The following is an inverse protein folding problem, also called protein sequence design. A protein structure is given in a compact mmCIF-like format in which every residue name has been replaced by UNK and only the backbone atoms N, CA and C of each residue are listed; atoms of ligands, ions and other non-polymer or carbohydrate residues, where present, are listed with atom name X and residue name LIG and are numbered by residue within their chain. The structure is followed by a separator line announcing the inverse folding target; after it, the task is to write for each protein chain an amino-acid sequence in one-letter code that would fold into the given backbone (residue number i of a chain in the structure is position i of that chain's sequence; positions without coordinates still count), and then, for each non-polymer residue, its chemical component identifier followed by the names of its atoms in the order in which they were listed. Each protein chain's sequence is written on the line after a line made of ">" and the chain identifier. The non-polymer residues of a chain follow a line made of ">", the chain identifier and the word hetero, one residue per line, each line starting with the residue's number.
data_IF_394658274557
#
_entry.id   IF_394658274557
#
_cell.length_a   1.000
_cell.length_b   1.000
_cell.length_c   1.000
_cell.angle_alpha   90.00
_cell.angle_beta   90.00
_cell.angle_gamma   90.00
#
_symmetry.space_group_name_H-M   'P 1'
#
loop_
_entity.id
_entity.type
_entity.pdbx_description
1 polymer ?
#
# COMPACT_ATOMS: atom_id res chain seq x y z
N UNK A 1 6.22 -20.19 -12.73
CA UNK A 1 6.41 -21.64 -12.75
C UNK A 1 7.03 -22.09 -13.70
N UNK A 2 8.45 -22.07 -14.27
CA UNK A 2 8.93 -22.85 -14.85
C UNK A 2 9.11 -24.11 -15.07
N UNK A 3 8.16 -24.73 -15.57
CA UNK A 3 7.79 -26.55 -15.66
C UNK A 3 8.49 -26.86 -16.58
N UNK A 4 9.99 -27.91 -16.63
CA UNK A 4 10.18 -28.57 -17.69
C UNK A 4 9.45 -29.53 -18.45
N UNK A 5 8.77 -28.89 -19.52
CA UNK A 5 8.02 -29.98 -20.42
C UNK A 5 9.01 -30.67 -21.33
N UNK A 6 9.57 -31.54 -20.59
CA UNK A 6 9.63 -33.10 -21.13
C UNK A 6 8.38 -33.05 -21.95
N UNK A 7 8.70 -32.66 -23.65
CA UNK A 7 7.09 -33.54 -24.32
C UNK A 7 7.54 -35.15 -24.48
N UNK A 8 6.85 -35.61 -23.78
CA UNK A 8 7.03 -37.09 -23.56
C UNK A 8 6.01 -37.18 -24.35
N UNK A 9 6.03 -37.21 -25.70
CA UNK A 9 5.18 -38.11 -26.68
C UNK A 9 4.79 -38.97 -26.58
N UNK A 10 3.10 -39.46 -26.17
CA UNK A 10 3.31 -41.27 -25.75
C UNK A 10 2.96 -42.00 -27.01
N UNK A 11 3.85 -42.82 -26.93
CA UNK A 11 4.20 -43.84 -27.90
C UNK A 11 2.39 -44.42 -28.49
N UNK A 12 1.45 -44.04 -27.88
CA UNK A 12 0.25 -44.46 -28.84
C UNK A 12 -0.20 -43.48 -29.66
N UNK A 13 0.51 -42.04 -29.72
CA UNK A 13 -0.03 -40.85 -31.05
C UNK A 13 0.83 -41.58 -32.49
N UNK A 14 1.62 -42.88 -32.45
CA UNK A 14 2.88 -43.23 -33.65
C UNK A 14 3.94 -42.38 -33.48
N UNK A 15 4.01 -41.61 -32.92
CA UNK A 15 5.61 -40.64 -32.81
C UNK A 15 6.74 -41.53 -32.33
N UNK A 16 7.48 -42.00 -33.21
CA UNK A 16 9.00 -42.42 -32.62
C UNK A 16 9.95 -41.74 -32.23
N UNK A 17 9.91 -41.89 -30.87
CA UNK A 17 10.86 -41.13 -30.08
C UNK A 17 12.26 -40.83 -30.38
N UNK A 18 12.89 -41.72 -31.09
CA UNK A 18 14.13 -42.17 -31.73
C UNK A 18 14.15 -41.07 -32.90
N UNK A 19 13.32 -40.99 -33.69
CA UNK A 19 13.53 -39.63 -34.75
C UNK A 19 12.77 -38.25 -34.49
N UNK A 20 12.89 -37.94 -33.14
CA UNK A 20 12.89 -36.19 -32.34
C UNK A 20 14.44 -35.67 -32.32
N UNK A 21 14.96 -35.48 -33.48
CA UNK A 21 16.11 -34.73 -32.76
C UNK A 21 16.42 -33.33 -32.61
N UNK A 22 15.34 -32.80 -32.18
CA UNK A 22 15.26 -32.42 -31.24
C UNK A 22 14.44 -31.95 -29.86
N UNK A 23 15.16 -31.65 -28.72
CA UNK A 23 14.37 -31.44 -27.49
C UNK A 23 13.40 -29.87 -27.75
N UNK A 24 12.33 -30.12 -27.55
CA UNK A 24 11.41 -28.85 -26.90
C UNK A 24 11.93 -28.12 -26.20
N UNK A 25 12.69 -27.01 -26.05
CA UNK A 25 13.24 -26.30 -25.22
C UNK A 25 12.66 -25.59 -24.76
N UNK A 26 12.48 -25.45 -22.78
CA UNK A 26 11.12 -24.97 -22.06
C UNK A 26 11.21 -23.58 -22.77
N UNK A 27 10.12 -23.18 -22.81
CA UNK A 27 9.69 -21.62 -22.93
C UNK A 27 9.06 -20.96 -21.90
N UNK A 28 9.45 -19.55 -21.66
CA UNK A 28 8.72 -19.16 -20.62
C UNK A 28 7.79 -17.90 -21.42
N UNK A 29 6.85 -18.13 -21.49
CA UNK A 29 6.02 -17.52 -22.28
C UNK A 29 5.03 -15.98 -21.14
N UNK A 30 5.40 -14.92 -21.03
CA UNK A 30 4.19 -14.02 -20.34
C UNK A 30 3.82 -13.05 -21.60
N UNK A 31 2.16 -12.95 -21.33
CA UNK A 31 1.44 -12.25 -22.10
C UNK A 31 0.54 -11.51 -21.26
N UNK A 32 0.91 -10.12 -21.62
CA UNK A 32 -0.27 -9.59 -20.56
C UNK A 32 -0.11 -7.67 -21.56
N UNK A 33 -1.36 -6.75 -20.93
CA UNK A 33 -0.93 -5.25 -21.30
C UNK A 33 0.31 -5.05 -20.30
N UNK A 34 0.56 -3.71 -20.54
CA UNK A 34 1.61 -3.21 -19.91
C UNK A 34 1.19 -2.79 -18.74
N UNK A 35 1.69 -2.54 -17.35
CA UNK A 35 1.19 -1.84 -15.80
C UNK A 35 2.34 -0.95 -15.62
N UNK A 36 2.22 -0.70 -14.69
CA UNK A 36 3.00 0.12 -13.65
C UNK A 36 4.63 0.10 -13.63
N UNK A 37 5.68 0.75 -13.91
CA UNK A 37 6.54 0.50 -14.31
C UNK A 37 7.49 -0.31 -13.24
N UNK A 38 7.07 -0.01 -11.93
CA UNK A 38 7.90 -0.66 -10.85
C UNK A 38 7.15 -2.34 -10.66
N UNK A 39 6.53 -2.48 -11.48
CA UNK A 39 5.82 -4.05 -11.46
C UNK A 39 6.72 -4.82 -12.01
N UNK A 40 7.17 -6.34 -11.83
CA UNK A 40 7.97 -7.79 -12.28
C UNK A 40 7.31 -7.68 -13.97
N UNK A 41 6.54 -7.31 -14.10
CA UNK A 41 5.95 -7.64 -15.93
C UNK A 41 7.01 -6.77 -16.51
N UNK A 42 6.85 -5.39 -16.24
CA UNK A 42 7.69 -4.20 -16.69
C UNK A 42 9.31 -4.49 -16.65
N UNK A 43 9.49 -4.88 -15.41
CA UNK A 43 11.16 -5.51 -15.58
C UNK A 43 11.38 -6.75 -16.51
N UNK A 44 10.72 -7.92 -16.52
CA UNK A 44 10.94 -8.69 -17.46
C UNK A 44 10.98 -8.66 -18.53
N UNK A 45 9.88 -6.67 -18.91
CA UNK A 45 9.97 -7.04 -20.63
C UNK A 45 11.48 -5.77 -20.81
N UNK A 46 11.62 -5.15 -20.43
CA UNK A 46 12.62 -4.32 -20.27
C UNK A 46 13.99 -4.88 -20.61
N UNK A 47 14.65 -6.32 -19.72
CA UNK A 47 15.19 -7.44 -19.97
C UNK A 47 15.43 -8.31 -21.41
N UNK A 48 13.99 -8.92 -21.34
CA UNK A 48 13.63 -9.28 -22.67
C UNK A 48 14.27 -8.48 -23.64
N UNK A 49 13.56 -7.48 -23.77
CA UNK A 49 14.09 -6.04 -24.46
C UNK A 49 15.53 -6.25 -25.08
N UNK A 50 16.00 -5.77 -23.84
CA UNK A 50 17.63 -5.69 -23.86
C UNK A 50 18.38 -6.81 -24.43
N UNK A 51 17.88 -7.85 -23.96
CA UNK A 51 18.22 -9.05 -24.78
C UNK A 51 18.31 -9.37 -26.24
N UNK A 52 17.46 -9.14 -26.56
CA UNK A 52 16.65 -9.28 -27.96
C UNK A 52 16.96 -8.60 -28.67
N UNK A 53 17.70 -6.96 -28.05
CA UNK A 53 18.31 -5.55 -29.11
C UNK A 53 19.79 -6.40 -29.50
N UNK A 54 20.32 -6.95 -28.35
CA UNK A 54 22.29 -7.22 -27.85
C UNK A 54 21.79 -8.81 -29.32
N UNK A 55 20.82 -9.41 -29.95
CA UNK A 55 20.97 -10.40 -30.71
C UNK A 55 20.74 -11.62 -30.15
N UNK A 56 20.72 -11.76 -28.57
CA UNK A 56 20.24 -13.03 -28.00
C UNK A 56 19.10 -13.34 -28.26
N UNK A 57 18.74 -14.73 -29.41
CA UNK A 57 17.90 -15.49 -29.90
C UNK A 57 17.31 -16.24 -29.38
N UNK A 58 17.88 -16.40 -28.15
CA UNK A 58 16.95 -17.22 -26.47
C UNK A 58 15.46 -16.16 -26.25
N UNK A 59 15.75 -14.90 -26.73
CA UNK A 59 14.74 -14.00 -26.07
C UNK A 59 14.05 -13.34 -27.62
N UNK A 60 12.51 -13.00 -27.32
CA UNK A 60 11.89 -12.05 -27.90
C UNK A 60 10.82 -11.62 -27.03
N UNK A 61 10.31 -10.67 -27.97
CA UNK A 61 9.38 -9.13 -26.92
C UNK A 61 8.56 -9.28 -28.53
N UNK A 62 7.43 -9.26 -28.21
CA UNK A 62 6.63 -8.53 -29.33
C UNK A 62 5.65 -7.48 -28.39
N UNK A 63 5.85 -6.17 -29.26
CA UNK A 63 5.01 -5.19 -28.33
C UNK A 63 3.40 -4.49 -29.39
N UNK A 64 2.71 -5.39 -29.29
CA UNK A 64 1.09 -5.00 -30.19
C UNK A 64 0.23 -3.47 -29.22
N UNK A 65 -0.08 -2.79 -30.05
CA UNK A 65 -0.57 -1.48 -29.91
C UNK A 65 -2.29 -1.82 -30.75
N UNK A 66 -3.48 -0.97 -30.45
CA UNK A 66 -4.41 -1.34 -30.60
C UNK A 66 -4.44 -0.52 -32.44
N UNK A 67 -3.86 -0.07 -32.88
CA UNK A 67 -3.53 0.20 -34.19
C UNK A 67 -3.56 -0.81 -35.21
N UNK A 68 -3.04 -1.94 -35.21
CA UNK A 68 -3.20 -3.25 -35.18
C UNK A 68 -4.80 -4.09 -35.44
N UNK A 69 -5.39 -4.09 -34.21
CA UNK A 69 -6.85 -4.32 -33.75
C UNK A 69 -8.30 -3.42 -34.70
N UNK A 70 -7.43 -2.16 -34.84
CA UNK A 70 -8.53 -1.23 -35.45
C UNK A 70 -8.85 -1.43 -36.97
N UNK A 71 -7.97 -1.84 -37.57
CA UNK A 71 -7.86 -2.15 -39.03
C UNK A 71 -9.04 -2.61 -39.70
N UNK A 72 -9.76 -2.26 -40.44
CA UNK A 72 -10.91 -2.81 -41.19
C UNK A 72 -10.36 -3.37 -42.46
N UNK A 73 -9.30 -3.22 -43.02
CA UNK A 73 -8.96 -4.52 -43.75
C UNK A 73 -7.66 -5.19 -43.59
N UNK A 74 -7.58 -6.04 -43.75
CA UNK A 74 -6.42 -7.35 -43.47
C UNK A 74 -6.34 -8.30 -44.71
N UNK A 75 -5.11 -8.60 -45.22
CA UNK A 75 -4.88 -9.27 -45.97
C UNK A 75 -5.33 -9.34 -47.62
N UNK A 76 -5.59 -8.13 -47.98
CA UNK A 76 -6.12 -7.64 -49.12
C UNK A 76 -8.20 -7.92 -49.26
N UNK A 77 -8.52 -8.32 -47.55
CA UNK A 77 -10.13 -8.81 -47.61
C UNK A 77 -10.62 -7.47 -46.90
N UNK A 78 -11.65 -6.90 -46.60
CA UNK A 78 -12.50 -6.46 -45.43
C UNK A 78 -12.85 -7.22 -44.59
N UNK A 79 -12.69 -6.23 -43.82
CA UNK A 79 -12.45 -7.03 -42.21
C UNK A 79 -13.58 -5.78 -40.97
N UNK A 80 -14.22 -6.66 -40.50
CA UNK A 80 -15.20 -6.01 -38.94
C UNK A 80 -14.06 -6.02 -37.72
N UNK A 81 -13.54 -5.20 -37.36
CA UNK A 81 -12.87 -5.01 -36.20
C UNK A 81 -13.64 -5.54 -35.03
N UNK A 82 -13.22 -6.06 -34.17
CA UNK A 82 -14.10 -5.70 -32.12
C UNK A 82 -13.72 -4.51 -31.41
N UNK A 83 -12.44 -3.88 -32.25
CA UNK A 83 -12.10 -2.71 -31.33
C UNK A 83 -12.21 -1.53 -32.58
N UNK A 84 -13.01 -0.92 -32.54
CA UNK A 84 -13.19 0.45 -33.33
C UNK A 84 -12.46 1.60 -32.54
N UNK A 85 -11.96 2.64 -33.65
CA UNK A 85 -11.55 3.70 -33.43
C UNK A 85 -12.49 4.64 -31.91
N UNK A 86 -13.11 4.59 -32.08
CA UNK A 86 -14.61 5.40 -31.46
C UNK A 86 -14.58 4.97 -29.91
N UNK A 87 -14.13 3.66 -29.62
CA UNK A 87 -14.00 2.64 -28.37
C UNK A 87 -12.92 3.44 -27.46
N UNK A 88 -11.77 3.38 -28.45
CA UNK A 88 -10.53 3.75 -28.11
C UNK A 88 -10.29 5.21 -27.68
N UNK A 89 -11.13 6.04 -28.27
CA UNK A 89 -11.22 7.44 -28.01
C UNK A 89 -12.13 7.88 -27.21
N UNK A 90 -13.23 7.23 -26.74
CA UNK A 90 -14.22 7.29 -25.74
C UNK A 90 -13.81 6.62 -24.36
N UNK A 91 -12.35 5.11 -24.40
CA UNK A 91 -11.72 5.28 -23.01
C UNK A 91 -10.82 5.94 -23.25
N UNK A 92 -10.12 7.02 -23.83
CA UNK A 92 -9.02 8.01 -23.41
C UNK A 92 -9.50 9.12 -23.50
N UNK A 93 -11.12 9.57 -22.94
CA UNK A 93 -11.97 10.68 -22.60
C UNK A 93 -11.99 10.19 -21.44
N UNK A 94 -12.35 8.88 -21.02
CA UNK A 94 -12.95 8.33 -19.82
C UNK A 94 -11.60 7.93 -18.70
N UNK A 95 -10.61 7.41 -19.04
CA UNK A 95 -9.09 7.22 -18.59
C UNK A 95 -8.31 7.25 -19.48
N UNK A 96 -7.52 8.20 -19.48
CA UNK A 96 -6.40 8.11 -20.34
C UNK A 96 -5.16 7.73 -19.38
N UNK A 97 -4.99 7.38 -18.45
CA UNK A 97 -4.16 6.60 -18.19
C UNK A 97 -4.06 5.05 -18.55
N UNK A 98 -5.37 4.55 -18.08
CA UNK A 98 -5.65 3.28 -18.24
C UNK A 98 -6.03 2.92 -19.80
N UNK A 99 -6.51 3.52 -20.22
CA UNK A 99 -6.57 3.59 -21.73
C UNK A 99 -4.52 3.65 -22.82
N UNK A 100 -3.74 4.09 -22.02
CA UNK A 100 -2.89 4.51 -22.79
C UNK A 100 -2.07 2.96 -21.99
N UNK A 101 -2.04 2.29 -21.42
CA UNK A 101 -1.56 1.27 -21.10
C UNK A 101 -2.45 0.38 -21.86
N UNK A 102 -3.64 0.13 -21.72
CA UNK A 102 -4.81 -0.88 -22.38
C UNK A 102 -4.59 -1.68 -23.69
N UNK A 103 -4.88 0.00 -24.26
CA UNK A 103 -4.28 0.30 -25.86
C UNK A 103 -3.26 0.62 -26.91
N UNK A 104 -2.56 0.91 -26.09
CA UNK A 104 -0.74 1.75 -26.75
C UNK A 104 -0.10 0.79 -25.71
N UNK A 105 -0.28 -0.03 -24.99
CA UNK A 105 0.65 -0.76 -24.33
C UNK A 105 1.67 -0.06 -23.78
N UNK A 106 1.38 1.30 -23.29
CA UNK A 106 2.36 2.35 -21.98
C UNK A 106 2.32 2.19 -21.23
N UNK A 107 3.26 1.97 -20.08
CA UNK A 107 3.52 1.56 -18.68
C UNK A 107 3.40 2.91 -18.10
N UNK A 108 2.81 2.79 -17.23
CA UNK A 108 2.05 4.23 -16.27
C UNK A 108 3.60 4.56 -15.47
N UNK A 109 4.43 5.52 -15.45
CA UNK A 109 5.26 5.71 -14.08
C UNK A 109 5.01 6.54 -12.71
N UNK A 110 3.72 6.10 -12.75
CA UNK A 110 3.44 6.85 -11.22
C UNK A 110 2.29 6.04 -10.21
N UNK A 111 2.36 4.75 -10.52
CA UNK A 111 1.65 4.27 -9.66
C UNK A 111 0.50 3.81 -10.05
N UNK A 112 -0.44 3.61 -11.12
CA UNK A 112 -1.34 3.29 -11.90
C UNK A 112 -2.32 3.84 -11.58
N UNK A 113 -3.70 3.11 -12.69
CA UNK A 113 -5.40 3.90 -12.01
C UNK A 113 -5.67 3.90 -10.55
N UNK A 114 -5.05 3.24 -9.85
CA UNK A 114 -6.36 2.80 -7.92
C UNK A 114 -4.63 3.82 -7.21
N UNK A 115 -3.99 5.04 -7.78
CA UNK A 115 -3.33 5.85 -7.23
C UNK A 115 -3.99 7.40 -6.36
N UNK A 116 -4.14 6.78 -5.37
CA UNK A 116 -4.95 8.38 -4.84
C UNK A 116 -4.39 9.36 -5.12
N UNK A 117 -2.79 9.00 -4.65
CA UNK A 117 -1.89 10.43 -4.30
C UNK A 117 -0.69 10.26 -5.63
N UNK A 118 0.08 11.11 -6.30
CA UNK A 118 0.63 10.75 -7.64
C UNK A 118 1.74 10.81 -6.83
N UNK A 119 3.50 10.35 -7.04
CA UNK A 119 4.66 10.54 -6.46
C UNK A 119 4.79 12.18 -7.15
N UNK A 120 4.30 12.36 -8.11
CA UNK A 120 4.66 13.98 -8.15
C UNK A 120 4.05 14.92 -7.46
N UNK A 121 3.08 14.71 -6.68
CA UNK A 121 2.11 15.18 -5.50
C UNK A 121 3.09 15.05 -4.12
N UNK A 122 3.37 13.66 -4.07
CA UNK A 122 3.87 13.84 -2.97
C UNK A 122 5.13 14.81 -2.93
N UNK A 123 6.21 14.48 -4.05
CA UNK A 123 7.47 15.38 -4.16
C UNK A 123 7.53 16.77 -4.36
N UNK A 124 6.33 17.24 -4.59
CA UNK A 124 5.95 18.65 -4.32
C UNK A 124 5.58 19.17 -2.92
N UNK A 125 4.78 18.38 -2.17
CA UNK A 125 4.89 18.63 -0.61
C UNK A 125 5.67 18.00 -0.09
N UNK A 126 7.02 17.62 -0.35
CA UNK A 126 7.75 16.85 0.48
C UNK A 126 8.64 18.24 0.82
N UNK A 127 8.84 18.29 2.11
CA UNK A 127 9.31 19.36 3.03
C UNK A 127 10.45 18.73 4.09
N UNK A 128 11.99 18.86 4.13
CA UNK A 128 12.82 18.90 4.86
C UNK A 128 12.44 19.47 6.16
N UNK A 129 12.33 19.04 7.19
CA UNK A 129 12.11 19.38 8.63
C UNK A 129 12.33 18.60 9.25
N UNK A 130 13.01 18.99 11.07
CA UNK A 130 13.31 17.91 12.03
C UNK A 130 12.01 17.42 12.49
N UNK A 131 11.78 16.23 13.08
CA UNK A 131 11.05 15.27 13.43
C UNK A 131 9.72 16.29 14.39
N UNK A 132 8.53 16.70 14.62
CA UNK A 132 7.99 17.15 16.23
C UNK A 132 8.26 16.01 16.87
N UNK A 133 8.87 15.35 17.99
CA UNK A 133 8.81 15.04 18.92
C UNK A 133 8.10 14.65 20.14
N UNK A 134 7.55 16.48 20.21
CA UNK A 134 6.82 16.75 21.44
C UNK A 134 5.73 17.92 21.39
N UNK A 135 4.97 18.06 22.13
CA UNK A 135 3.57 19.42 22.23
C UNK A 135 4.46 20.55 21.26
N UNK A 136 3.81 20.63 20.95
CA UNK A 136 3.63 22.55 20.36
C UNK A 136 2.83 23.43 20.88
N UNK A 137 2.97 24.76 21.35
CA UNK A 137 1.92 25.36 21.67
C UNK A 137 1.16 25.56 20.61
N UNK A 138 -0.54 25.66 20.40
CA UNK A 138 -1.44 26.29 19.61
C UNK A 138 -1.13 25.12 18.50
N UNK A 139 -0.69 23.87 18.89
CA UNK A 139 -1.27 22.38 17.50
C UNK A 139 -1.80 21.25 18.34
N UNK A 140 -2.51 21.32 17.50
CA UNK A 140 -3.26 19.89 17.59
C UNK A 140 -2.77 18.59 16.53
N UNK A 141 -3.07 17.37 17.13
CA UNK A 141 -2.08 15.97 16.69
C UNK A 141 -3.03 15.28 16.74
N UNK A 142 -2.83 14.45 15.40
CA UNK A 142 -3.80 13.61 15.31
C UNK A 142 -2.80 11.94 15.16
N UNK A 143 -2.44 10.87 15.75
CA UNK A 143 -1.68 9.60 16.08
C UNK A 143 -2.76 8.65 14.93
N UNK A 144 -1.88 8.25 14.12
CA UNK A 144 -1.93 7.13 13.89
C UNK A 144 -1.00 5.72 13.83
N UNK A 145 -1.82 4.67 14.06
CA UNK A 145 -0.98 3.47 14.53
C UNK A 145 -1.44 2.04 13.53
N UNK A 146 -0.74 1.83 12.32
CA UNK A 146 -0.50 0.52 11.90
C UNK A 146 0.32 -0.30 12.54
N UNK A 147 -0.66 -1.58 12.84
CA UNK A 147 -0.07 -2.62 14.17
C UNK A 147 0.34 -3.71 12.87
N UNK A 148 1.56 -4.50 13.13
CA UNK A 148 2.27 -4.93 12.48
C UNK A 148 2.46 -6.26 13.24
N UNK A 149 2.32 -7.94 12.90
CA UNK A 149 2.86 -8.84 13.82
C UNK A 149 3.73 -9.89 12.88
N UNK A 150 3.36 -10.43 11.70
CA UNK A 150 4.70 -11.02 11.22
C UNK A 150 5.79 -10.75 10.59
N UNK A 151 5.64 -10.22 9.47
CA UNK A 151 6.09 -9.31 8.05
C UNK A 151 6.86 -8.19 8.57
N UNK A 152 6.09 -7.24 8.80
CA UNK A 152 6.23 -5.72 8.86
C UNK A 152 6.29 -4.91 10.56
N UNK A 153 6.58 -3.72 10.30
CA UNK A 153 7.26 -4.04 11.77
C UNK A 153 5.82 -2.48 12.24
N UNK A 154 5.48 -2.46 13.06
CA UNK A 154 4.45 -1.80 13.53
C UNK A 154 4.77 -0.01 13.26
N UNK A 155 4.13 0.94 12.43
CA UNK A 155 4.41 2.46 12.74
C UNK A 155 3.13 2.99 13.39
N UNK A 156 4.11 3.88 14.00
CA UNK A 156 2.92 5.30 14.64
C UNK A 156 3.69 6.65 14.07
N UNK A 157 2.22 7.27 13.26
CA UNK A 157 2.58 7.94 12.53
C UNK A 157 2.01 9.27 13.74
N UNK A 158 2.53 10.43 13.43
CA UNK A 158 2.09 11.75 13.92
C UNK A 158 1.79 12.89 12.66
N UNK A 159 0.90 12.92 12.88
CA UNK A 159 0.24 14.70 11.90
C UNK A 159 -0.39 15.51 12.90
N UNK A 160 0.59 16.84 12.30
CA UNK A 160 -0.15 18.31 12.82
C UNK A 160 -1.42 18.72 11.67
N UNK A 161 -1.98 19.11 12.66
CA UNK A 161 -3.43 19.78 12.19
C UNK A 161 -3.35 21.31 11.99
N UNK A 162 -2.93 21.99 10.99
CA UNK A 162 -3.25 23.44 10.97
C UNK A 162 -4.45 24.03 10.21
N UNK A 163 -4.74 25.00 11.00
CA UNK A 163 -6.21 25.63 9.99
C UNK A 163 -5.26 26.92 9.99
N UNK A 164 -5.21 26.61 8.10
CA UNK A 164 -4.87 27.83 6.96
C UNK A 164 -5.75 28.59 6.53
N UNK A 165 -6.20 30.31 6.65
CA UNK A 165 -6.57 30.47 5.91
C UNK A 165 -7.19 30.63 4.70
N UNK A 166 -6.19 30.17 3.75
CA UNK A 166 -6.58 30.01 2.47
C UNK A 166 -7.14 28.39 2.19
N UNK A 167 -6.46 27.52 2.40
CA UNK A 167 -6.90 25.67 2.24
C UNK A 167 -7.82 25.25 3.36
N UNK A 168 -8.28 26.11 4.49
CA UNK A 168 -8.73 25.26 5.37
C UNK A 168 -7.95 24.68 6.31
N UNK A 169 -8.15 23.19 6.82
CA UNK A 169 -7.57 22.23 7.49
C UNK A 169 -6.28 21.81 6.48
N UNK A 170 -5.07 21.67 7.26
CA UNK A 170 -4.00 21.04 6.29
C UNK A 170 -3.27 20.16 7.44
N UNK A 171 -3.33 18.48 6.95
CA UNK A 171 -2.57 18.27 7.86
C UNK A 171 -0.86 17.87 7.03
N UNK A 172 0.26 17.77 8.53
CA UNK A 172 1.50 17.86 7.68
C UNK A 172 1.97 16.80 8.95
N UNK A 173 2.57 16.06 8.33
CA UNK A 173 3.07 14.54 8.88
C UNK A 173 4.37 15.28 9.35
N UNK A 174 4.81 15.21 10.99
CA UNK A 174 5.53 15.36 11.96
C UNK A 174 6.41 14.65 12.09
N UNK A 175 6.26 13.10 12.62
CA UNK A 175 6.88 12.19 12.94
C UNK A 175 6.30 10.78 12.38
N UNK A 176 7.70 9.62 11.84
CA UNK A 176 7.06 8.44 11.87
C UNK A 176 7.81 7.72 12.28
N UNK A 177 7.47 6.96 13.42
CA UNK A 177 8.30 6.16 14.06
C UNK A 177 7.77 4.77 13.86
N UNK A 178 9.41 4.27 13.36
CA UNK A 178 9.38 2.65 13.04
C UNK A 178 9.34 1.99 14.61
N UNK A 179 8.40 0.98 15.11
CA UNK A 179 8.69 0.13 16.60
C UNK A 179 9.34 -1.01 16.62
N UNK A 180 10.41 -0.79 16.35
CA UNK A 180 11.29 -2.31 16.42
C UNK A 180 12.41 -1.85 17.77
N UNK A 181 13.21 -3.69 18.08
CA UNK A 181 13.71 -2.66 19.54
C UNK A 181 15.12 -2.91 19.05
N UNK A 182 15.62 -1.00 18.89
CA UNK A 182 16.98 -0.30 18.86
C UNK A 182 17.78 -1.27 19.74
N UNK A 183 17.66 -1.60 20.89
CA UNK A 183 19.12 -2.42 21.96
C UNK A 183 19.49 -3.63 20.80
N UNK A 184 18.37 -4.56 20.19
CA UNK A 184 19.22 -5.21 19.59
C UNK A 184 19.72 -5.39 17.99
N UNK A 185 20.54 -5.76 17.72
CA UNK A 185 21.71 -5.96 16.96
C UNK A 185 20.86 -6.47 15.74
N UNK A 186 19.78 -7.49 15.74
CA UNK A 186 18.93 -7.76 14.68
C UNK A 186 17.92 -7.40 14.32
N UNK A 187 17.52 -5.98 15.05
CA UNK A 187 16.10 -5.37 14.72
C UNK A 187 15.05 -5.44 15.50
N UNK A 188 14.96 -6.95 16.42
CA UNK A 188 13.57 -7.40 16.46
C UNK A 188 12.14 -6.81 16.59
N UNK A 189 11.67 -6.87 16.28
CA UNK A 189 10.17 -5.94 16.32
C UNK A 189 9.93 -5.80 17.90
N UNK A 190 9.10 -5.00 18.45
CA UNK A 190 8.30 -4.80 19.86
C UNK A 190 7.46 -5.79 19.85
N UNK A 191 7.61 -6.45 21.42
CA UNK A 191 6.19 -7.47 21.73
C UNK A 191 5.01 -6.02 21.81
N UNK A 192 3.95 -6.55 21.76
CA UNK A 192 2.19 -6.14 22.21
C UNK A 192 3.02 -4.93 23.27
N UNK A 193 3.56 -5.31 24.06
CA UNK A 193 3.03 -4.59 25.86
C UNK A 193 4.31 -3.82 25.77
N UNK A 194 5.65 -3.56 24.94
CA UNK A 194 6.56 -2.28 24.55
C UNK A 194 5.78 -1.73 23.55
N UNK A 195 4.80 -2.26 22.71
CA UNK A 195 4.36 -1.01 21.59
C UNK A 195 3.54 -0.05 22.31
N UNK A 196 2.43 -1.18 23.53
CA UNK A 196 1.89 -0.19 23.92
C UNK A 196 2.29 1.02 24.78
N UNK A 197 3.07 0.79 25.80
CA UNK A 197 4.36 1.25 25.93
C UNK A 197 4.73 2.59 25.24
N UNK A 198 5.37 2.26 24.31
CA UNK A 198 5.65 3.48 23.45
C UNK A 198 4.82 4.07 23.01
N UNK A 199 3.61 3.29 22.56
CA UNK A 199 2.41 3.97 22.30
C UNK A 199 1.88 5.49 23.47
N UNK A 200 2.05 5.43 24.52
CA UNK A 200 1.65 5.94 25.70
C UNK A 200 2.27 6.99 25.58
N UNK A 201 4.10 6.61 25.64
CA UNK A 201 4.73 7.70 25.75
C UNK A 201 4.61 8.94 24.56
N UNK A 202 4.34 8.60 23.36
CA UNK A 202 4.43 9.48 22.44
C UNK A 202 2.74 10.08 22.84
N UNK A 203 1.74 9.46 23.29
CA UNK A 203 0.42 10.19 23.90
C UNK A 203 0.76 11.46 25.02
N UNK A 204 1.87 10.72 25.91
CA UNK A 204 2.49 11.93 26.95
C UNK A 204 3.18 13.15 26.46
N UNK A 205 4.22 12.77 25.51
CA UNK A 205 4.92 13.68 24.76
C UNK A 205 3.83 14.41 24.01
N UNK A 206 3.15 14.54 22.96
CA UNK A 206 2.33 14.88 22.17
C UNK A 206 1.48 15.84 22.90
N UNK A 207 0.50 15.07 23.98
CA UNK A 207 -0.36 16.04 24.95
C UNK A 207 0.17 17.29 26.02
N UNK A 208 1.72 17.12 26.16
CA UNK A 208 2.45 18.50 26.44
C UNK A 208 2.25 17.73 28.19
N UNK A 209 1.30 19.00 28.89
CA UNK A 209 0.88 18.90 30.39
C UNK A 209 0.14 18.11 30.92
N UNK A 210 -0.92 18.30 29.92
CA UNK A 210 -2.27 17.49 29.89
C UNK A 210 -2.84 16.47 30.29
N UNK A 211 -3.73 15.92 31.14
CA UNK A 211 -4.05 14.36 31.74
C UNK A 211 -5.12 14.06 30.30
N UNK A 212 -6.27 14.98 29.93
CA UNK A 212 -6.93 15.06 29.08
C UNK A 212 -7.25 14.90 27.36
N UNK A 213 -5.75 14.84 27.26
CA UNK A 213 -5.35 14.83 25.43
C UNK A 213 -6.15 15.76 24.68
N UNK A 214 -6.33 17.19 25.30
CA UNK A 214 -6.33 18.10 25.14
C UNK A 214 -6.04 18.42 24.04
N UNK A 215 -4.49 18.25 23.83
CA UNK A 215 -4.04 18.78 22.57
C UNK A 215 -3.96 17.55 21.39
N UNK A 216 -4.43 16.45 21.48
CA UNK A 216 -4.36 15.51 20.49
C UNK A 216 -6.19 15.40 20.38
N UNK A 217 -5.97 15.25 18.93
CA UNK A 217 -7.29 15.10 17.98
C UNK A 217 -7.87 13.60 18.62
N UNK A 218 -6.79 12.84 17.72
CA UNK A 218 -7.57 11.30 18.15
C UNK A 218 -6.21 10.34 17.82
N UNK A 219 -6.30 9.14 18.46
CA UNK A 219 -5.55 7.99 18.01
C UNK A 219 -6.08 7.03 17.03
N UNK A 220 -6.14 7.08 15.82
CA UNK A 220 -6.49 5.99 14.81
C UNK A 220 -5.68 4.99 14.91
N UNK A 221 -6.42 3.78 14.89
CA UNK A 221 -5.74 2.37 15.00
C UNK A 221 -6.33 1.37 13.62
N UNK A 222 -5.56 1.16 13.24
CA UNK A 222 -6.08 0.36 11.69
C UNK A 222 -6.35 -1.80 12.26
N UNK A 223 -7.42 -1.39 12.07
CA UNK A 223 -7.95 -3.00 13.00
C UNK A 223 -7.25 -4.32 12.00
N UNK A 224 -7.19 -3.78 10.87
CA UNK A 224 -6.82 -4.85 10.02
C UNK A 224 -7.78 -5.82 9.72
N UNK A 225 -7.14 -7.24 8.67
CA UNK A 225 -8.22 -7.75 8.21
C UNK A 225 -9.34 -8.65 9.26
N UNK A 226 -8.50 -9.21 10.41
CA UNK A 226 -8.74 -10.30 11.32
C UNK A 226 -8.97 -9.62 12.86
N UNK A 227 -9.55 -8.51 13.12
CA UNK A 227 -10.04 -7.96 14.24
C UNK A 227 -8.96 -8.09 15.64
N UNK A 228 -8.54 -9.32 15.30
CA UNK A 228 -7.75 -10.21 16.48
C UNK A 228 -6.18 -9.07 17.20
N UNK A 229 -5.91 -8.64 16.62
CA UNK A 229 -4.87 -7.83 16.65
C UNK A 229 -5.00 -5.94 17.16
N UNK A 230 -6.27 -5.57 17.20
CA UNK A 230 -6.78 -4.81 17.19
C UNK A 230 -7.16 -4.71 19.00
N UNK A 231 -7.71 -5.64 19.35
CA UNK A 231 -8.30 -5.80 20.56
C UNK A 231 -7.24 -5.68 21.45
N UNK A 232 -6.32 -6.20 21.27
CA UNK A 232 -4.79 -6.04 22.01
C UNK A 232 -4.58 -4.38 22.40
N UNK A 233 -4.42 -3.97 21.41
CA UNK A 233 -4.26 -2.26 21.67
C UNK A 233 -5.33 -1.58 22.02
N UNK A 234 -6.40 -1.59 21.79
CA UNK A 234 -7.90 -1.10 21.83
C UNK A 234 -7.99 -0.97 23.78
N UNK A 235 -8.18 -2.68 24.24
CA UNK A 235 -8.12 -3.00 25.42
C UNK A 235 -7.13 -2.66 26.39
N UNK A 236 -6.07 -2.63 25.54
CA UNK A 236 -4.85 -1.99 26.79
C UNK A 236 -4.70 -0.57 27.01
N UNK A 237 -5.55 -0.02 25.94
CA UNK A 237 -5.51 1.78 26.12
C UNK A 237 -6.70 2.17 26.75
N UNK A 238 -7.63 0.95 27.21
CA UNK A 238 -8.87 1.75 28.16
C UNK A 238 -8.37 2.30 29.55
N UNK A 239 -7.52 1.23 30.72
CA UNK A 239 -7.63 1.83 31.49
C UNK A 239 -6.39 3.07 31.65
N UNK A 240 -6.24 3.87 32.73
CA UNK A 240 -5.98 4.88 33.58
C UNK A 240 -4.33 4.32 33.34
N UNK A 241 -3.25 4.97 33.31
CA UNK A 241 -1.81 4.62 33.04
C UNK A 241 -0.95 5.53 33.94
N UNK A 242 0.66 4.79 34.39
CA UNK A 242 1.64 6.28 34.70
C UNK A 242 2.40 5.59 33.77
N UNK A 243 2.51 7.63 33.66
CA UNK A 243 3.72 7.89 32.59
C UNK A 243 5.22 7.78 33.52
N UNK A 244 6.21 7.52 32.62
CA UNK A 244 7.71 7.51 33.36
C UNK A 244 7.97 8.98 33.70
N UNK A 245 6.99 10.00 33.40
CA UNK A 245 7.18 11.16 33.67
C UNK A 245 6.01 11.05 35.20
N UNK A 246 5.86 9.70 35.88
CA UNK A 246 5.24 9.62 37.02
C UNK A 246 4.27 10.04 37.25
N UNK A 247 3.43 10.95 36.21
CA UNK A 247 1.84 11.35 36.52
C UNK A 247 1.01 9.98 35.70
N UNK A 248 -0.13 10.24 36.47
CA UNK A 248 -2.14 9.87 35.82
C UNK A 248 -2.28 9.86 34.85
N UNK A 249 -1.98 8.85 33.42
CA UNK A 249 -2.77 9.67 32.67
C UNK A 249 -4.74 8.54 32.48
N UNK A 250 -5.04 9.47 31.61
CA UNK A 250 -6.74 8.83 31.57
C UNK A 250 -6.21 7.60 30.12
N UNK A 251 -7.37 6.49 30.41
CA UNK A 251 -7.05 5.73 29.10
C UNK A 251 -8.08 6.26 27.93
N UNK A 252 -7.77 5.36 26.80
CA UNK A 252 -8.46 5.65 25.63
C UNK A 252 -9.61 4.96 25.50
N UNK A 253 -10.54 5.73 24.57
CA UNK A 253 -11.59 4.78 24.11
C UNK A 253 -12.55 5.09 23.01
N UNK A 254 -12.44 4.47 21.93
CA UNK A 254 -13.78 4.49 20.94
C UNK A 254 -15.23 4.20 21.28
N UNK A 255 -15.63 5.40 21.76
CA UNK A 255 -17.33 4.99 22.43
C UNK A 255 -18.09 5.23 20.91
N UNK A 256 -17.76 5.32 19.89
CA UNK A 256 -19.06 4.80 18.64
C UNK A 256 -18.44 3.87 18.13
N UNK A 257 -17.87 2.78 18.44
CA UNK A 257 -17.66 1.29 17.93
C UNK A 257 -18.59 0.44 18.34
N UNK A 258 -19.03 -0.45 17.92
CA UNK A 258 -19.82 -1.51 18.39
C UNK A 258 -19.27 -2.39 19.61
N UNK A 259 -18.04 -2.69 19.49
CA UNK A 259 -17.69 -3.43 20.59
C UNK A 259 -17.59 -2.62 22.03
N UNK A 260 -17.22 -0.97 22.12
CA UNK A 260 -17.18 -0.47 22.98
C UNK A 260 -17.82 0.52 23.85
N UNK A 261 -19.72 0.16 22.67
CA UNK A 261 -20.52 0.89 23.10
C UNK A 261 -20.92 1.10 24.71
N UNK A 262 -20.54 -0.37 24.71
CA UNK A 262 -21.19 -1.04 26.67
C UNK A 262 -19.80 -0.79 27.32
N UNK A 263 -18.91 -0.13 27.12
CA UNK A 263 -17.58 -0.16 28.20
C UNK A 263 -17.49 1.02 28.41
N UNK A 264 -18.10 2.08 28.14
CA UNK A 264 -18.19 3.65 28.38
C UNK A 264 -18.34 3.61 30.11
N UNK A 265 -19.62 2.74 30.71
CA UNK A 265 -19.93 2.54 32.09
C UNK A 265 -18.74 1.98 33.30
N UNK A 266 -18.02 1.22 32.34
CA UNK A 266 -16.94 0.30 33.02
C UNK A 266 -15.66 1.27 33.14
N UNK A 267 -15.20 2.03 32.24
CA UNK A 267 -13.98 2.88 31.88
C UNK A 267 -14.74 4.29 32.17
N UNK A 268 -15.36 5.25 33.23
CA UNK A 268 -15.68 6.14 33.01
C UNK A 268 -14.78 7.16 32.94
N UNK A 269 -13.28 7.52 33.43
CA UNK A 269 -12.13 8.09 33.09
C UNK A 269 -11.89 7.75 31.67
N UNK A 270 -11.89 7.10 30.75
CA UNK A 270 -11.40 6.95 29.94
C UNK A 270 -12.23 8.02 28.75
N UNK A 271 -10.99 8.48 27.99
CA UNK A 271 -11.51 9.32 26.78
C UNK A 271 -11.67 9.16 25.89
N UNK A 272 -12.82 9.47 25.15
CA UNK A 272 -13.26 9.57 23.69
C UNK A 272 -12.49 9.79 22.69
N UNK A 273 -10.95 9.19 22.53
CA UNK A 273 -9.93 10.26 21.38
C UNK A 273 -9.34 8.99 20.61
N UNK A 274 -9.89 7.33 21.19
CA UNK A 274 -9.19 6.14 19.95
C UNK A 274 -10.28 6.36 18.67
N UNK A 275 -9.92 5.64 17.72
CA UNK A 275 -10.74 5.70 16.68
C UNK A 275 -10.16 4.32 15.88
N UNK A 276 -11.03 3.02 15.70
CA UNK A 276 -11.01 1.98 15.09
C UNK A 276 -11.11 2.09 13.59
N UNK A 277 -10.17 1.82 13.00
CA UNK A 277 -10.37 1.93 11.57
C UNK A 277 -10.39 0.76 10.95
N UNK A 278 -11.32 0.18 10.10
CA UNK A 278 -11.22 -0.81 9.08
C UNK A 278 -11.35 -0.70 7.25
N UNK A 279 -10.29 -0.88 6.81
CA UNK A 279 -10.11 -0.65 5.63
C UNK A 279 -11.83 -1.49 4.88
N UNK A 280 -12.68 -2.62 5.17
CA UNK A 280 -13.54 -3.13 4.77
C UNK A 280 -14.94 -2.69 4.72
N UNK A 281 -14.69 -1.53 5.73
CA UNK A 281 -15.87 -0.62 5.80
C UNK A 281 -16.01 0.60 4.95
N UNK A 282 -15.19 1.27 4.41
CA UNK A 282 -15.34 1.89 3.20
C UNK A 282 -15.27 1.64 1.90
#
# INVERSE_FOLDING_TARGET
>A
ATQNTEFVTSVDDGFNPDTLKRKCPTQLVYASSQDDMSKMFYTHYKNFAKKMIAGDRDYFVADMICGTAIKTFMNGKPYTPLLTQDKVDAAMKANREKALREYYNQPTRDGGVNQIVKWGTIRRNETFYLPQLSYKKDTTICLALDPARTFDNSILGAMRIVNDPDYGYIGEIVNCVNMFDRASKKGYKLDSNRQLKEIRNYLSLYNGQYNDYVNIDSLLVDQGAGGGGVSTYADGLLNDWVGDDGKTHRGLIDASHEIYTGYKDRYPNAVDKLRLISPRKY
#
